data_IF_915630802916
#
_entry.id   IF_915630802916
#
_cell.length_a   1.000
_cell.length_b   1.000
_cell.length_c   1.000
_cell.angle_alpha   90.00
_cell.angle_beta   90.00
_cell.angle_gamma   90.00
#
_symmetry.space_group_name_H-M   'P 1'
#
loop_
_entity.id
_entity.type
_entity.pdbx_description
1 polymer ?
#
# COMPACT_ATOMS: atom_id res chain seq x y z
N UNK A 1 -2.20 0.87 10.57
CA UNK A 1 -2.55 1.43 11.66
C UNK A 1 -1.89 2.89 11.72
N UNK A 2 -0.59 3.22 10.97
CA UNK A 2 0.28 4.27 10.99
C UNK A 2 -0.81 5.55 9.98
N UNK A 3 -1.56 5.14 8.98
CA UNK A 3 -2.57 6.58 8.51
C UNK A 3 -3.69 6.63 9.26
N UNK A 4 -3.45 7.53 9.65
CA UNK A 4 -5.05 8.32 9.90
C UNK A 4 -6.57 7.77 9.22
N UNK A 5 -7.32 7.88 9.64
CA UNK A 5 -8.80 7.73 8.76
C UNK A 5 -9.02 8.86 8.13
N UNK A 6 -8.94 10.40 8.51
CA UNK A 6 -9.03 11.22 7.54
C UNK A 6 -7.25 12.34 8.09
N UNK A 7 -6.95 12.96 7.19
CA UNK A 7 -5.82 13.75 7.07
C UNK A 7 -5.89 15.05 8.97
N UNK A 8 -4.90 14.68 9.74
CA UNK A 8 -5.18 15.36 11.02
C UNK A 8 -3.69 16.09 11.18
N UNK A 9 -4.10 17.49 10.81
CA UNK A 9 -2.69 18.38 10.95
C UNK A 9 -1.38 18.45 9.86
N UNK A 10 -1.70 17.17 9.27
CA UNK A 10 -0.59 17.31 7.83
C UNK A 10 -1.31 16.37 7.13
N UNK A 11 -0.67 16.30 5.88
CA UNK A 11 -1.67 15.77 4.88
C UNK A 11 -0.03 15.36 3.97
N UNK A 12 0.27 14.04 3.83
CA UNK A 12 1.48 14.16 3.84
C UNK A 12 2.07 13.17 2.22
N UNK A 13 0.74 12.93 1.50
CA UNK A 13 1.10 12.77 0.00
C UNK A 13 -0.43 13.25 -0.58
N UNK A 14 -0.30 13.28 -2.29
CA UNK A 14 -1.24 13.65 -2.61
C UNK A 14 -2.42 11.97 -3.07
N UNK A 15 -3.76 12.78 -2.26
CA UNK A 15 -4.81 11.63 -2.35
C UNK A 15 -5.16 11.19 -1.25
N UNK A 16 -4.57 11.79 -0.06
CA UNK A 16 -4.47 11.09 1.06
C UNK A 16 -6.56 12.40 1.46
N UNK A 17 -7.54 10.91 2.37
CA UNK A 17 -8.26 11.76 2.54
C UNK A 17 -8.24 12.99 4.02
N UNK A 18 -8.90 13.40 2.96
CA UNK A 18 -8.72 14.97 3.98
C UNK A 18 -10.36 15.24 4.88
N UNK A 19 -11.34 15.02 4.17
CA UNK A 19 -12.73 15.44 4.42
C UNK A 19 -13.84 14.02 3.89
N UNK A 20 -14.89 13.75 4.39
CA UNK A 20 -16.05 13.11 3.81
C UNK A 20 -17.13 13.65 3.52
N UNK A 21 -17.94 13.63 2.92
CA UNK A 21 -19.31 14.26 2.73
C UNK A 21 -20.80 13.01 2.31
N UNK A 22 -21.58 13.03 2.98
CA UNK A 22 -22.58 12.59 2.18
C UNK A 22 -23.94 13.83 1.97
N UNK A 23 -24.84 13.13 1.31
CA UNK A 23 -25.81 13.47 0.94
C UNK A 23 -26.92 12.55 0.58
N UNK A 24 -28.20 13.25 -0.07
CA UNK A 24 -29.16 11.73 -0.30
C UNK A 24 -28.89 11.44 -1.81
N UNK A 25 -28.35 12.14 -2.34
CA UNK A 25 -28.09 11.94 -4.03
C UNK A 25 -26.59 12.09 -4.38
N UNK A 26 -25.94 11.18 -4.82
CA UNK A 26 -24.50 10.86 -5.61
C UNK A 26 -23.97 12.53 -5.54
N UNK A 27 -24.66 13.31 -7.02
CA UNK A 27 -24.14 14.01 -7.65
C UNK A 27 -24.20 15.09 -6.61
N UNK A 28 -25.52 15.32 -5.79
CA UNK A 28 -25.21 16.52 -4.71
C UNK A 28 -23.84 16.48 -3.24
N UNK A 29 -23.72 15.12 -3.31
CA UNK A 29 -22.52 14.21 -2.70
C UNK A 29 -21.03 14.84 -2.61
N UNK A 30 -21.09 15.04 -4.45
CA UNK A 30 -19.79 15.42 -5.39
C UNK A 30 -19.63 17.03 -5.20
N UNK A 31 -20.59 17.38 -5.36
CA UNK A 31 -20.78 18.96 -5.54
C UNK A 31 -20.58 19.20 -4.19
N UNK A 32 -20.66 18.85 -3.26
CA UNK A 32 -20.42 19.23 -1.69
C UNK A 32 -18.94 19.27 -1.78
N UNK A 33 -18.71 17.70 -1.56
CA UNK A 33 -17.11 17.40 -1.85
C UNK A 33 -16.13 18.72 -2.82
N UNK A 34 -16.18 18.73 -3.89
CA UNK A 34 -15.59 19.79 -4.97
C UNK A 34 -15.79 21.52 -4.47
N UNK A 35 -16.98 21.57 -2.79
CA UNK A 35 -16.80 22.78 -1.89
C UNK A 35 -15.87 22.88 -1.10
N UNK A 36 -15.59 21.91 -0.49
CA UNK A 36 -14.83 21.79 0.35
C UNK A 36 -13.43 22.49 0.25
N UNK A 37 -13.07 23.40 0.82
CA UNK A 37 -12.29 24.56 0.73
C UNK A 37 -10.77 24.22 1.75
N UNK A 38 -9.86 23.67 1.21
CA UNK A 38 -8.81 23.21 2.90
C UNK A 38 -7.52 24.49 2.05
N UNK A 39 -6.73 25.00 3.37
CA UNK A 39 -5.41 25.83 3.22
C UNK A 39 -4.72 25.00 3.81
N UNK A 40 -3.36 25.41 3.08
CA UNK A 40 -2.30 24.55 3.20
C UNK A 40 -1.39 25.33 3.52
N UNK A 41 -0.57 25.25 4.27
CA UNK A 41 0.73 25.49 4.45
C UNK A 41 1.94 24.52 3.71
N UNK A 42 2.36 25.13 2.94
CA UNK A 42 3.38 23.80 1.90
C UNK A 42 4.65 23.51 2.34
N UNK A 43 4.39 22.73 3.14
CA UNK A 43 6.18 22.25 3.36
C UNK A 43 6.99 21.20 2.53
N UNK A 44 8.09 21.27 2.36
CA UNK A 44 9.41 20.22 1.71
C UNK A 44 8.94 18.95 1.80
N UNK A 45 8.22 18.82 0.32
CA UNK A 45 8.24 17.14 0.49
C UNK A 45 8.98 16.15 -0.10
N UNK A 46 9.29 14.94 0.78
CA UNK A 46 10.56 13.76 0.70
C UNK A 46 10.00 12.83 -0.73
N UNK A 47 10.52 12.84 -2.17
CA UNK A 47 9.89 12.60 -2.78
C UNK A 47 10.78 11.67 -3.57
N UNK A 48 12.21 11.61 -3.42
CA UNK A 48 13.54 10.27 -3.67
C UNK A 48 13.35 9.67 -3.03
N UNK A 49 12.86 8.57 -3.09
CA UNK A 49 13.31 7.07 -1.99
C UNK A 49 15.03 7.05 -1.91
N UNK A 50 16.06 7.11 -2.85
CA UNK A 50 17.41 7.19 -2.28
C UNK A 50 18.19 8.62 -1.43
N UNK A 51 16.76 9.41 -0.98
CA UNK A 51 17.08 10.91 -0.44
C UNK A 51 16.69 10.60 0.88
N UNK A 52 15.47 9.40 0.72
CA UNK A 52 14.45 9.26 2.25
C UNK A 52 15.32 7.98 2.78
N UNK A 53 16.28 7.38 2.44
CA UNK A 53 17.28 6.45 3.10
C UNK A 53 18.16 7.47 3.75
N UNK A 54 19.05 7.95 2.54
CA UNK A 54 19.98 8.81 3.36
C UNK A 54 19.72 9.74 4.40
N UNK A 55 18.52 10.07 4.71
CA UNK A 55 18.13 10.95 6.16
C UNK A 55 17.69 9.47 7.00
N UNK A 56 17.15 8.67 7.02
CA UNK A 56 16.92 7.25 7.73
C UNK A 56 15.53 7.03 7.60
N UNK A 57 14.46 7.70 6.70
CA UNK A 57 13.15 7.34 6.82
C UNK A 57 12.81 6.27 5.84
N UNK A 58 12.92 5.43 6.70
CA UNK A 58 12.63 4.04 6.34
C UNK A 58 11.61 3.05 7.01
N UNK A 59 10.84 2.33 6.28
CA UNK A 59 10.14 1.46 7.07
C UNK A 59 10.48 0.54 7.53
N UNK A 60 11.45 -0.15 6.74
CA UNK A 60 12.46 -1.80 7.05
C UNK A 60 13.50 -1.47 5.79
N UNK A 61 14.64 -2.09 6.74
CA UNK A 61 15.44 -2.58 5.84
C UNK A 61 16.03 -4.16 6.56
N UNK A 62 16.71 -4.69 5.45
CA UNK A 62 17.04 -6.56 5.48
C UNK A 62 18.06 -6.81 4.74
N UNK A 63 18.63 -7.58 5.54
CA UNK A 63 19.96 -8.16 4.98
C UNK A 63 19.95 -9.83 4.90
N UNK A 64 20.79 -10.11 3.75
CA UNK A 64 20.53 -11.72 3.56
C UNK A 64 21.74 -12.09 3.41
N UNK A 65 22.44 -12.64 4.25
CA UNK A 65 23.87 -13.44 3.64
C UNK A 65 23.79 -15.08 3.75
N UNK A 66 24.17 -15.98 2.74
CA UNK A 66 24.45 -17.18 2.33
C UNK A 66 24.80 -17.65 1.46
N UNK A 67 25.83 -19.09 2.08
CA UNK A 67 27.11 -19.53 1.59
C UNK A 67 28.71 -19.04 1.66
N UNK A 68 29.02 -19.04 0.85
CA UNK A 68 30.55 -18.64 1.03
C UNK A 68 31.29 -17.09 0.80
N UNK A 69 31.24 -16.14 1.17
CA UNK A 69 31.84 -14.87 1.16
C UNK A 69 32.60 -14.42 -0.06
N UNK A 70 33.64 -15.46 0.20
CA UNK A 70 35.23 -14.95 -0.52
C UNK A 70 34.75 -16.02 -2.00
N UNK A 71 33.29 -16.95 -2.69
CA UNK A 71 33.36 -17.29 -4.05
C UNK A 71 33.59 -16.18 -4.65
N UNK A 72 33.87 -16.27 -5.69
CA UNK A 72 34.24 -15.51 -6.89
C UNK A 72 34.20 -16.38 -8.04
N UNK A 73 33.32 -16.13 -9.35
CA UNK A 73 33.44 -16.28 -10.40
C UNK A 73 34.11 -15.58 -11.39
N UNK A 74 34.80 -15.99 -12.27
CA UNK A 74 35.75 -15.52 -13.99
C UNK A 74 34.72 -14.44 -14.60
N UNK A 75 33.19 -14.54 -14.63
CA UNK A 75 32.68 -13.74 -15.29
C UNK A 75 31.61 -13.24 -14.93
N UNK A 76 31.51 -11.61 -14.84
CA UNK A 76 30.94 -10.74 -13.68
C UNK A 76 29.81 -10.11 -14.73
N UNK A 77 28.62 -10.07 -14.30
CA UNK A 77 27.32 -8.94 -15.12
C UNK A 77 26.80 -8.27 -14.16
N UNK A 78 26.75 -7.13 -14.22
CA UNK A 78 26.07 -5.76 -13.59
C UNK A 78 24.82 -5.63 -14.25
N UNK A 79 24.07 -5.26 -13.81
CA UNK A 79 22.63 -4.76 -14.27
C UNK A 79 21.96 -3.51 -13.11
N UNK A 80 21.29 -2.98 -13.58
CA UNK A 80 20.86 -1.94 -13.06
C UNK A 80 19.08 -1.56 -13.49
N UNK A 81 17.75 -1.81 -12.57
CA UNK A 81 16.80 -1.75 -13.32
C UNK A 81 15.67 -0.97 -12.54
N UNK A 82 15.22 -0.23 -12.98
CA UNK A 82 14.13 0.65 -12.57
C UNK A 82 12.87 0.44 -13.35
N UNK A 83 11.53 -0.06 -11.89
CA UNK A 83 10.30 -0.15 -11.87
C UNK A 83 9.50 1.31 -11.64
N UNK A 84 8.77 2.08 -12.18
CA UNK A 84 7.96 2.92 -11.77
C UNK A 84 6.67 2.59 -11.19
N UNK A 85 5.84 3.47 -10.13
CA UNK A 85 4.62 3.30 -9.54
C UNK A 85 3.55 2.54 -10.69
N UNK A 86 3.21 1.14 -10.47
CA UNK A 86 1.84 1.04 -11.56
C UNK A 86 1.06 1.08 -10.55
N UNK A 87 -0.50 0.93 -10.96
CA UNK A 87 -1.82 0.66 -10.26
C UNK A 87 -2.35 -1.03 -10.76
N UNK A 88 -3.20 -1.09 -10.31
CA UNK A 88 -2.94 -2.58 -10.57
C UNK A 88 -4.30 -2.64 -11.43
N UNK A 89 -5.06 -1.74 -11.29
CA UNK A 89 -6.36 -1.56 -12.00
C UNK A 89 -7.46 -2.37 -12.07
N UNK A 90 -7.84 -2.85 -11.11
CA UNK A 90 -9.16 -3.74 -11.39
C UNK A 90 -10.36 -3.37 -12.04
N UNK A 91 -10.94 -3.97 -12.97
CA UNK A 91 -12.07 -3.94 -13.54
C UNK A 91 -13.04 -2.96 -12.90
N UNK A 92 -13.56 -3.58 -11.70
CA UNK A 92 -14.50 -2.70 -11.05
C UNK A 92 -13.50 -1.84 -9.67
N UNK A 93 -14.42 -0.82 -10.03
CA UNK A 93 -13.28 0.22 -8.82
C UNK A 93 -14.07 0.45 -7.18
N UNK A 94 -13.37 0.38 -6.29
CA UNK A 94 -13.84 0.73 -4.74
C UNK A 94 -15.07 1.06 -5.05
N UNK A 95 -15.88 -0.09 -4.11
CA UNK A 95 -17.27 0.40 -3.75
C UNK A 95 -17.51 -0.19 -1.91
N UNK A 96 -18.84 -0.19 -2.16
CA UNK A 96 -19.20 -0.82 -0.43
C UNK A 96 -20.26 0.03 -0.17
N UNK A 97 -21.24 -0.23 0.60
CA UNK A 97 -22.47 0.32 1.24
C UNK A 97 -22.43 -0.45 2.84
N UNK A 98 -22.85 0.31 3.94
CA UNK A 98 -22.34 0.57 5.14
C UNK A 98 -24.46 0.67 5.46
N UNK A 99 -24.40 0.18 6.27
CA UNK A 99 -26.06 0.04 6.85
C UNK A 99 -26.18 -0.13 8.18
N UNK A 100 -26.21 1.08 9.17
CA UNK A 100 -26.80 1.08 10.43
C UNK A 100 -27.67 0.00 11.18
N UNK A 101 -27.78 -0.39 12.04
CA UNK A 101 -28.68 -2.14 12.30
C UNK A 101 -29.61 -1.65 13.50
N UNK A 102 -29.54 -0.01 13.94
CA UNK A 102 -30.21 0.18 14.57
C UNK A 102 -30.39 0.12 15.82
N UNK A 103 -29.51 -0.58 16.72
CA UNK A 103 -29.01 -0.83 17.59
C UNK A 103 -27.70 -0.94 18.19
N UNK A 104 -27.06 0.62 17.35
CA UNK A 104 -25.61 0.79 17.55
C UNK A 104 -24.69 0.02 16.90
N UNK A 105 -24.75 -1.12 16.09
CA UNK A 105 -24.00 -2.03 15.57
C UNK A 105 -24.04 -1.39 13.62
N UNK A 106 -23.21 -2.02 12.60
CA UNK A 106 -22.88 -1.88 11.37
C UNK A 106 -22.96 -2.79 10.58
N UNK A 107 -23.48 -2.69 9.61
CA UNK A 107 -23.58 -3.90 8.42
C UNK A 107 -22.74 -3.39 7.21
N UNK A 108 -21.41 -3.58 6.75
CA UNK A 108 -20.51 -3.02 5.91
C UNK A 108 -20.49 -4.23 4.76
N UNK A 109 -20.84 -3.72 3.16
CA UNK A 109 -20.82 -4.31 2.34
C UNK A 109 -19.57 -4.22 1.51
N UNK A 110 -18.68 -4.94 1.22
CA UNK A 110 -17.10 -3.93 0.52
C UNK A 110 -16.57 -5.36 -0.36
N UNK A 111 -16.01 -5.32 -1.12
CA UNK A 111 -14.81 -6.21 -1.67
C UNK A 111 -13.72 -6.49 -1.14
N UNK A 112 -13.32 -7.50 -0.54
CA UNK A 112 -11.64 -7.12 -0.13
C UNK A 112 -11.14 -8.47 -0.39
N UNK A 113 -9.64 -8.55 -0.49
CA UNK A 113 -8.76 -9.84 -0.41
C UNK A 113 -8.73 -10.15 1.00
N UNK A 114 -9.09 -9.57 2.42
CA UNK A 114 -8.41 -9.98 3.31
C UNK A 114 -9.52 -9.33 4.92
N UNK A 115 -10.90 -10.02 4.32
CA UNK A 115 -12.14 -9.96 4.77
C UNK A 115 -11.97 -9.70 6.78
N UNK A 116 -11.04 -10.54 7.33
CA UNK A 116 -10.58 -10.55 8.81
C UNK A 116 -9.57 -9.59 9.23
N UNK A 117 -8.69 -9.09 8.57
CA UNK A 117 -7.95 -7.79 8.46
C UNK A 117 -8.73 -6.80 8.66
N UNK A 118 -9.41 -6.36 7.13
CA UNK A 118 -10.26 -5.53 7.32
C UNK A 118 -10.84 -4.88 8.54
N UNK A 119 -12.15 -6.14 8.70
CA UNK A 119 -12.73 -5.96 9.79
C UNK A 119 -11.87 -5.58 11.40
N UNK A 120 -10.44 -6.17 11.47
CA UNK A 120 -10.10 -5.94 12.67
C UNK A 120 -9.43 -3.92 12.76
N UNK A 121 -9.38 -3.63 11.46
CA UNK A 121 -8.85 -2.59 11.00
C UNK A 121 -10.02 -1.33 11.37
N UNK A 122 -11.16 -1.64 10.93
CA UNK A 122 -12.74 -1.00 10.79
C UNK A 122 -13.04 -1.06 12.33
N UNK A 123 -12.77 -2.45 12.79
CA UNK A 123 -13.38 -2.44 14.67
C UNK A 123 -12.51 -1.28 15.26
N UNK A 124 -11.43 -1.44 15.08
CA UNK A 124 -9.83 -0.31 15.76
C UNK A 124 -10.29 0.83 15.78
N UNK A 125 -10.79 1.30 14.14
CA UNK A 125 -11.04 2.77 13.67
C UNK A 125 -12.21 3.39 14.20
N UNK A 126 -13.08 2.62 14.49
CA UNK A 126 -14.53 3.09 15.04
C UNK A 126 -14.53 2.83 16.55
N UNK A 127 -13.57 2.53 17.34
CA UNK A 127 -13.58 2.22 18.59
C UNK A 127 -14.94 1.64 18.85
N UNK A 128 -15.29 0.46 18.16
CA UNK A 128 -16.59 -0.55 18.68
C UNK A 128 -16.00 -1.75 18.86
N UNK A 129 -16.97 -2.03 19.64
CA UNK A 129 -16.84 -4.15 20.13
C UNK A 129 -16.68 -4.48 18.76
N UNK A 130 -16.21 -5.54 18.69
CA UNK A 130 -16.15 -6.49 17.39
C UNK A 130 -17.37 -7.45 16.52
N UNK A 131 -18.82 -7.52 17.79
CA UNK A 131 -19.41 -7.51 17.47
C UNK A 131 -20.99 -7.09 17.19
N UNK A 132 -20.26 -5.71 17.36
CA UNK A 132 -21.11 -4.47 16.65
C UNK A 132 -20.60 -4.18 15.47
N UNK A 133 -19.31 -4.97 14.38
CA UNK A 133 -19.07 -4.61 13.30
C UNK A 133 -19.40 -5.89 12.41
N UNK A 134 -20.32 -5.91 11.31
CA UNK A 134 -20.22 -7.09 10.08
C UNK A 134 -19.94 -7.02 9.17
N UNK A 135 -18.63 -7.51 8.76
CA UNK A 135 -18.36 -7.01 7.50
C UNK A 135 -18.39 -8.38 6.39
N UNK A 136 -19.04 -8.26 5.22
CA UNK A 136 -20.03 -9.28 4.36
C UNK A 136 -19.01 -8.92 3.22
N UNK A 137 -18.41 -9.87 2.17
CA UNK A 137 -17.45 -9.58 1.10
C UNK A 137 -18.60 -10.01 0.16
N UNK A 138 -18.33 -8.85 -0.73
CA UNK A 138 -19.08 -8.73 -2.20
C UNK A 138 -18.33 -9.15 -3.02
N UNK A 139 -19.48 -9.49 -4.10
CA UNK A 139 -18.14 -10.46 -5.65
C UNK A 139 -16.81 -9.51 -5.59
N UNK A 140 -16.04 -9.68 -5.59
CA UNK A 140 -14.14 -9.70 -6.04
C UNK A 140 -14.28 -9.64 -7.39
N UNK A 141 -14.16 -8.68 -7.98
CA UNK A 141 -14.39 -8.59 -9.68
C UNK A 141 -13.02 -8.40 -10.16
N UNK A 142 -12.09 -8.73 -9.58
CA UNK A 142 -10.41 -8.81 -9.65
C UNK A 142 -9.74 -7.62 -8.32
N UNK A 143 -8.58 -7.83 -8.17
CA UNK A 143 -7.92 -7.12 -6.90
C UNK A 143 -6.40 -6.79 -7.27
N UNK A 144 -5.55 -7.77 -7.69
CA UNK A 144 -4.57 -7.95 -7.90
C UNK A 144 -3.56 -7.33 -6.97
N UNK A 145 -4.07 -7.44 -5.24
CA UNK A 145 -3.71 -6.74 -4.24
C UNK A 145 -3.60 -5.38 -3.73
N UNK A 146 -4.73 -4.40 -5.01
CA UNK A 146 -5.24 -3.43 -4.53
C UNK A 146 -6.26 -3.46 -3.66
N UNK A 147 -6.76 -4.39 -3.07
CA UNK A 147 -7.68 -4.69 -2.44
C UNK A 147 -7.60 -5.66 -1.17
N UNK A 148 -6.14 -6.02 -0.89
CA UNK A 148 -5.62 -6.26 0.61
C UNK A 148 -5.37 -4.91 1.56
N UNK A 149 -5.55 -3.78 1.35
CA UNK A 149 -5.61 -2.36 2.51
C UNK A 149 -6.84 -2.34 2.13
N UNK A 150 -7.29 -1.14 3.72
CA UNK A 150 -8.13 -0.41 3.36
C UNK A 150 -8.58 0.65 2.49
N UNK A 151 -9.56 1.19 1.73
CA UNK A 151 -9.84 2.13 1.28
C UNK A 151 -10.90 2.84 1.32
N UNK A 152 -11.83 2.39 1.55
CA UNK A 152 -13.41 3.57 1.42
C UNK A 152 -13.64 2.96 2.99
N UNK A 153 -13.83 1.86 3.67
CA UNK A 153 -14.66 0.91 4.34
C UNK A 153 -15.02 1.56 5.88
N UNK A 154 -13.92 2.31 6.02
CA UNK A 154 -14.23 3.38 7.55
C UNK A 154 -14.91 4.52 7.08
N UNK A 155 -14.63 5.42 6.15
CA UNK A 155 -15.22 6.37 5.73
C UNK A 155 -16.83 6.27 5.79
N UNK A 156 -17.40 4.87 4.96
CA UNK A 156 -18.89 4.53 5.07
C UNK A 156 -18.84 3.82 5.85
N UNK A 157 -18.51 3.82 7.24
CA UNK A 157 -19.09 3.01 8.37
C UNK A 157 -18.92 4.29 9.49
N UNK A 158 -18.24 5.78 9.12
CA UNK A 158 -18.53 6.90 9.72
C UNK A 158 -19.72 7.73 9.55
N UNK A 159 -19.61 7.61 8.30
CA UNK A 159 -20.69 8.64 7.38
C UNK A 159 -22.39 7.61 7.78
N UNK A 160 -22.28 6.20 7.81
CA UNK A 160 -23.54 5.79 8.13
C UNK A 160 -24.02 5.85 9.31
N UNK A 161 -23.14 5.44 10.76
CA UNK A 161 -23.28 5.74 12.15
C UNK A 161 -23.40 7.69 12.18
N UNK A 162 -22.58 8.37 11.77
CA UNK A 162 -23.06 9.51 12.09
C UNK A 162 -24.76 10.60 11.34
N UNK A 163 -24.97 9.62 10.69
CA UNK A 163 -26.14 10.30 9.66
C UNK A 163 -27.48 9.24 10.36
N UNK A 164 -26.76 7.96 10.82
CA UNK A 164 -28.21 6.76 11.13
C UNK A 164 -28.67 6.51 9.61
N UNK A 165 -27.88 6.50 8.77
CA UNK A 165 -28.41 5.88 7.65
C UNK A 165 -27.95 5.27 6.52
N UNK A 166 -28.33 4.43 5.58
CA UNK A 166 -27.33 3.93 4.92
C UNK A 166 -26.56 4.40 3.65
N UNK A 167 -25.22 4.46 3.90
CA UNK A 167 -24.36 4.93 2.84
C UNK A 167 -23.87 4.22 1.70
N UNK A 168 -24.06 5.03 0.69
CA UNK A 168 -23.00 4.11 -0.11
C UNK A 168 -22.40 4.77 -0.90
N UNK A 169 -20.65 4.26 -1.25
CA UNK A 169 -19.72 4.78 -1.98
C UNK A 169 -19.32 3.92 -3.14
N UNK A 170 -18.71 4.86 -4.08
CA UNK A 170 -18.63 4.23 -5.47
C UNK A 170 -17.42 4.77 -6.27
N UNK A 171 -15.78 4.69 -5.80
CA UNK A 171 -15.22 5.29 -6.57
C UNK A 171 -15.36 5.25 -8.43
N UNK A 172 -15.29 6.60 -8.94
CA UNK A 172 -14.70 6.57 -10.17
C UNK A 172 -13.26 5.97 -10.71
N UNK A 173 -13.10 6.23 -11.74
CA UNK A 173 -12.12 5.56 -12.09
C UNK A 173 -10.62 6.33 -11.85
N UNK A 174 -10.74 7.65 -11.97
CA UNK A 174 -9.56 8.39 -11.25
C UNK A 174 -9.75 8.73 -9.77
N UNK A 175 -10.99 8.53 -8.80
CA UNK A 175 -10.72 8.64 -7.27
C UNK A 175 -9.95 7.16 -7.17
N UNK A 176 -10.57 6.02 -7.79
CA UNK A 176 -9.40 4.71 -7.47
C UNK A 176 -8.37 4.65 -7.99
N UNK A 177 -7.57 5.46 -8.58
CA UNK A 177 -5.91 5.41 -9.20
C UNK A 177 -5.28 5.87 -8.15
N UNK A 178 -6.44 7.13 -6.71
CA UNK A 178 -5.69 7.81 -5.90
C UNK A 178 -6.14 7.06 -4.47
N UNK A 179 -7.30 6.38 -4.65
CA UNK A 179 -7.99 6.42 -3.12
C UNK A 179 -7.59 4.77 -2.74
N UNK A 180 -6.63 4.15 -3.33
CA UNK A 180 -6.01 2.87 -3.00
C UNK A 180 -4.31 2.70 -2.79
N UNK A 181 -3.74 1.18 -2.40
CA UNK A 181 -2.50 1.30 -2.67
C UNK A 181 -1.94 1.31 -3.81
N UNK A 182 -0.38 1.23 -4.45
CA UNK A 182 -0.05 1.08 -5.28
C UNK A 182 0.90 -0.13 -5.32
N UNK A 183 1.43 -0.50 -6.66
CA UNK A 183 2.52 -1.72 -6.58
C UNK A 183 3.64 -0.44 -6.17
N UNK A 184 4.69 -1.10 -5.44
CA UNK A 184 5.84 -0.57 -5.27
C UNK A 184 6.96 -0.21 -5.79
N UNK A 185 7.16 1.55 -6.57
CA UNK A 185 8.43 1.57 -7.47
C UNK A 185 9.48 0.68 -6.58
N UNK A 186 10.35 0.46 -7.63
CA UNK A 186 11.81 0.01 -7.28
C UNK A 186 13.11 0.08 -8.24
N UNK A 187 13.96 0.15 -7.63
CA UNK A 187 15.25 0.27 -7.95
C UNK A 187 16.25 -0.73 -7.61
N UNK A 188 16.70 -1.40 -8.30
CA UNK A 188 17.43 -2.54 -8.23
C UNK A 188 18.46 -2.66 -8.82
N UNK A 189 19.77 -3.38 -8.17
CA UNK A 189 21.07 -3.61 -8.25
C UNK A 189 21.50 -4.66 -8.73
N UNK A 190 21.77 -5.42 -9.77
CA UNK A 190 22.01 -6.89 -9.47
C UNK A 190 23.73 -6.72 -10.23
N UNK A 191 24.50 -7.88 -9.06
CA UNK A 191 25.64 -8.18 -9.82
C UNK A 191 25.74 -9.90 -9.69
N UNK A 192 26.42 -10.67 -10.71
CA UNK A 192 26.14 -12.03 -10.91
C UNK A 192 27.55 -12.43 -11.58
N UNK A 193 28.09 -13.07 -10.86
CA UNK A 193 29.81 -14.03 -10.68
C UNK A 193 29.63 -15.74 -10.98
N UNK A 194 29.60 -16.17 -12.19
CA UNK A 194 29.59 -17.46 -13.08
C UNK A 194 31.08 -17.79 -13.17
N UNK A 195 30.97 -19.31 -13.13
CA UNK A 195 32.26 -19.76 -13.58
C UNK A 195 32.51 -19.49 -15.44
N UNK A 196 32.88 -20.33 -16.52
CA UNK A 196 33.15 -19.87 -17.79
C UNK A 196 31.87 -21.40 -18.23
N UNK A 197 31.20 -21.86 -17.50
CA UNK A 197 30.27 -23.07 -17.90
C UNK A 197 29.06 -22.41 -17.66
N UNK A 198 28.51 -21.54 -16.92
CA UNK A 198 27.60 -20.83 -16.57
C UNK A 198 26.91 -21.24 -15.18
N UNK A 199 27.95 -22.07 -14.63
CA UNK A 199 27.50 -22.09 -13.10
C UNK A 199 27.77 -21.06 -12.33
N UNK A 200 26.53 -20.31 -11.75
CA UNK A 200 26.49 -19.20 -11.12
C UNK A 200 27.73 -19.37 -9.41
N UNK A 201 28.29 -18.74 -9.34
CA UNK A 201 28.97 -18.51 -8.21
C UNK A 201 28.89 -17.52 -7.05
N UNK A 202 27.99 -16.43 -8.18
CA UNK A 202 27.77 -15.20 -6.36
C UNK A 202 26.78 -14.70 -6.86
N UNK A 203 25.91 -14.12 -6.29
CA UNK A 203 24.80 -13.28 -6.74
C UNK A 203 24.71 -12.00 -5.57
N UNK A 204 24.57 -10.81 -5.36
CA UNK A 204 24.72 -9.68 -5.14
C UNK A 204 23.12 -8.82 -5.59
N UNK A 205 22.46 -8.27 -4.84
CA UNK A 205 21.42 -7.68 -5.27
C UNK A 205 21.31 -6.85 -3.59
N UNK A 206 21.13 -5.78 -4.45
CA UNK A 206 20.22 -4.43 -3.95
C UNK A 206 18.89 -3.88 -4.35
N UNK A 207 17.99 -3.83 -3.29
CA UNK A 207 16.98 -3.53 -3.66
C UNK A 207 16.21 -2.30 -2.75
N UNK A 208 15.97 -1.40 -3.24
CA UNK A 208 15.54 0.05 -2.84
C UNK A 208 14.20 -0.04 -3.37
N UNK A 209 13.32 0.00 -2.35
CA UNK A 209 11.44 0.18 -3.18
C UNK A 209 10.75 1.33 -2.11
N UNK A 210 10.01 2.44 -3.28
CA UNK A 210 9.74 3.20 -2.41
C UNK A 210 8.03 2.98 -1.71
N UNK A 211 7.95 3.07 -0.82
CA UNK A 211 6.71 2.90 0.28
C UNK A 211 6.08 3.66 -0.19
N UNK A 212 6.29 4.75 0.03
CA UNK A 212 5.22 6.16 -0.03
C UNK A 212 5.14 6.53 1.55
N UNK A 213 3.84 7.29 1.76
CA UNK A 213 3.50 7.43 2.52
C UNK A 213 3.50 7.01 4.07
N UNK A 214 2.85 5.70 3.78
CA UNK A 214 2.76 5.34 5.06
C UNK A 214 2.77 3.63 5.19
N UNK A 215 3.10 2.95 5.74
CA UNK A 215 3.69 1.86 5.70
C UNK A 215 2.57 0.38 4.74
N UNK A 216 1.61 0.47 5.26
CA UNK A 216 0.78 -0.80 4.17
C UNK A 216 1.35 -2.22 4.60
N UNK A 217 1.68 -2.90 3.62
CA UNK A 217 2.52 -4.06 3.71
C UNK A 217 3.61 -3.54 2.75
N UNK A 218 4.40 -3.11 2.70
CA UNK A 218 5.94 -2.66 2.67
C UNK A 218 7.10 -3.67 3.36
N UNK A 219 6.30 -3.80 4.46
CA UNK A 219 7.70 -4.45 4.95
C UNK A 219 7.38 -5.90 4.72
N UNK A 220 6.45 -6.60 4.31
CA UNK A 220 6.30 -8.01 4.00
C UNK A 220 6.76 -7.84 2.30
N UNK A 221 6.28 -6.77 1.61
CA UNK A 221 6.83 -6.86 0.08
C UNK A 221 8.28 -6.97 0.03
N UNK A 222 9.18 -5.87 0.95
CA UNK A 222 10.24 -5.84 0.89
C UNK A 222 10.43 -7.08 1.30
N UNK A 223 10.09 -7.98 2.39
CA UNK A 223 10.97 -9.32 2.57
C UNK A 223 10.72 -10.03 1.31
N UNK A 224 9.27 -10.35 1.04
CA UNK A 224 9.46 -11.07 -0.23
C UNK A 224 10.69 -10.72 -1.85
N UNK A 225 10.58 -9.40 -1.94
CA UNK A 225 11.73 -9.26 -2.79
C UNK A 225 13.37 -9.50 -2.26
N UNK A 226 13.47 -9.64 -1.22
CA UNK A 226 14.62 -9.79 -0.95
C UNK A 226 14.70 -11.35 -0.82
N UNK A 227 13.76 -12.17 -0.69
CA UNK A 227 13.72 -13.80 -0.46
C UNK A 227 13.87 -14.02 -1.61
N UNK A 228 13.41 -13.37 -2.61
CA UNK A 228 13.14 -14.52 -4.07
C UNK A 228 14.06 -13.65 -5.25
N UNK A 229 15.09 -12.77 -4.21
CA UNK A 229 15.74 -11.96 -5.39
C UNK A 229 16.84 -12.59 -6.52
N UNK A 230 16.91 -13.94 -5.60
CA UNK A 230 18.23 -14.82 -6.73
C UNK A 230 17.53 -15.77 -7.44
N UNK A 231 15.79 -15.84 -7.76
CA UNK A 231 14.81 -16.94 -8.47
C UNK A 231 15.20 -18.19 -7.48
N UNK A 232 14.86 -18.93 -8.43
CA UNK A 232 15.22 -20.30 -8.83
C UNK A 232 16.55 -20.73 -8.84
N UNK A 233 17.32 -20.21 -9.05
CA UNK A 233 18.68 -20.70 -9.30
C UNK A 233 19.66 -20.65 -8.17
N UNK A 234 20.83 -21.52 -8.09
CA UNK A 234 21.63 -22.06 -6.71
C UNK A 234 22.93 -21.08 -7.21
N UNK A 235 23.79 -20.65 -6.18
CA UNK A 235 24.88 -19.85 -6.62
C UNK A 235 25.63 -20.22 -4.63
N UNK A 236 26.86 -20.52 -5.11
CA UNK A 236 27.52 -20.57 -3.54
C UNK A 236 28.03 -19.62 -2.73
N UNK A 237 27.32 -18.44 -3.38
CA UNK A 237 27.42 -17.67 -2.32
C UNK A 237 26.16 -16.44 -2.72
N UNK A 238 25.43 -15.70 -1.36
CA UNK A 238 24.13 -14.67 -1.82
C UNK A 238 24.63 -13.77 -0.82
N UNK A 239 24.61 -12.50 -1.30
CA UNK A 239 24.29 -11.54 -0.58
C UNK A 239 22.95 -10.49 -1.18
N UNK A 240 21.88 -10.24 0.02
CA UNK A 240 20.55 -9.43 -0.57
C UNK A 240 20.70 -8.32 0.35
N UNK A 241 21.10 -7.03 -0.01
CA UNK A 241 20.54 -5.47 0.80
C UNK A 241 19.13 -5.29 0.43
N UNK A 242 18.15 -4.80 1.13
CA UNK A 242 17.23 -4.64 0.61
C UNK A 242 16.57 -3.39 1.89
N UNK A 243 16.05 -1.81 0.96
CA UNK A 243 15.13 -1.29 1.59
C UNK A 243 13.96 -0.89 1.48
N UNK A 244 12.94 -0.19 2.51
CA UNK A 244 11.61 0.11 1.74
C UNK A 244 11.65 1.44 2.15
N UNK A 245 11.66 2.32 1.68
CA UNK A 245 12.02 3.92 2.08
C UNK A 245 10.43 4.80 2.44
N UNK A 246 10.43 5.26 3.64
CA UNK A 246 9.42 6.20 3.46
C UNK A 246 9.33 7.74 2.79
N UNK A 247 8.18 8.07 2.23
CA UNK A 247 8.59 8.95 1.02
C UNK A 247 6.71 9.99 1.00
N UNK A 248 6.58 11.10 0.61
CA UNK A 248 5.55 11.70 0.31
C UNK A 248 4.52 11.54 -0.98
N UNK A 249 5.48 10.41 -1.05
CA UNK A 249 4.55 9.59 -2.60
C UNK A 249 3.26 8.72 -2.00
N UNK A 250 2.52 8.70 -2.70
CA UNK A 250 1.21 7.46 -2.17
C UNK A 250 1.72 6.20 -2.06
N UNK A 251 0.67 6.07 -0.89
CA UNK A 251 1.30 4.46 -0.13
C UNK A 251 1.59 2.94 -1.15
N UNK A 252 1.89 2.52 -0.84
CA UNK A 252 2.45 1.41 -1.90
C UNK A 252 2.03 0.21 -0.78
N UNK A 253 1.52 -0.79 -1.25
CA UNK A 253 0.65 -2.22 -1.14
C UNK A 253 1.24 -3.07 -1.77
N UNK A 254 0.51 -4.21 -1.56
CA UNK A 254 1.12 -5.82 -3.17
C UNK A 254 0.83 -5.50 -4.36
#
# INVERSE_FOLDING_TARGET
>A
PDQPVLAEGEVRYWGQPVAVVAADEQETARRAAAAVVVEYEVLEPLVDPREAVKVGSTFRTMAIRNGDPDAHGEVVVEGEYEVGMQDQAPLGTEAGLAIPDGTGGIDLFVSTQWLHIDHAQVVASLGMPADRVRLHNAGVGGAFGSREDISLQIHLCLLALHTDRPVKMVYDRAESFVGHVHRHPARMRYRHEADRDGTLVRVEAHLLLDGGAFASTSSAVLANACYFAVGPYRARSVQVDGESARTNNPSCGA
#
